data_IF_969678964365
#
_entry.id   IF_969678964365
#
_cell.length_a   1.000
_cell.length_b   1.000
_cell.length_c   1.000
_cell.angle_alpha   90.00
_cell.angle_beta   90.00
_cell.angle_gamma   90.00
#
_symmetry.space_group_name_H-M   'P 1'
#
loop_
_entity.id
_entity.type
_entity.pdbx_description
1 polymer ?
#
# COMPACT_ATOMS: atom_id res chain seq x y z
N UNK A 1 -1.73 -17.13 -23.39
CA UNK A 1 -1.73 -15.77 -21.93
C UNK A 1 -2.33 -15.97 -20.65
N UNK A 2 -1.69 -16.33 -19.33
CA UNK A 2 -2.09 -16.35 -18.74
C UNK A 2 -3.65 -15.14 -18.53
N UNK A 3 -5.14 -15.05 -17.91
CA UNK A 3 -6.26 -14.51 -17.81
C UNK A 3 -5.75 -13.98 -16.55
N UNK A 4 -6.09 -12.77 -16.67
CA UNK A 4 -5.99 -11.79 -15.49
C UNK A 4 -7.65 -12.60 -14.74
N UNK A 5 -6.96 -13.37 -13.15
CA UNK A 5 -8.37 -13.35 -12.67
C UNK A 5 -8.33 -12.42 -11.48
N UNK A 6 -9.55 -11.61 -11.18
CA UNK A 6 -9.81 -10.94 -10.19
C UNK A 6 -10.82 -11.55 -9.50
N UNK A 7 -10.67 -12.04 -7.95
CA UNK A 7 -10.94 -12.30 -6.99
C UNK A 7 -12.66 -11.75 -6.94
N UNK A 8 -12.73 -10.93 -7.17
CA UNK A 8 -14.15 -9.88 -7.22
C UNK A 8 -14.32 -9.03 -8.80
N UNK A 9 -15.42 -8.37 -8.60
CA UNK A 9 -15.35 -7.96 -10.43
C UNK A 9 -14.93 -6.43 -9.87
N UNK A 10 -14.43 -5.89 -10.46
CA UNK A 10 -13.85 -4.40 -10.30
C UNK A 10 -14.62 -3.04 -10.85
N UNK A 11 -15.15 -2.47 -9.87
CA UNK A 11 -16.34 -1.58 -10.50
C UNK A 11 -16.02 0.04 -10.99
N UNK A 12 -14.74 0.05 -9.90
CA UNK A 12 -13.50 1.44 -10.54
C UNK A 12 -12.58 1.13 -10.65
N UNK A 13 -11.70 1.85 -11.37
CA UNK A 13 -10.32 2.01 -12.02
C UNK A 13 -9.98 3.20 -12.15
N UNK A 14 -9.33 3.63 -11.38
CA UNK A 14 -8.97 4.97 -11.49
C UNK A 14 -6.69 5.60 -11.62
N UNK A 15 -6.71 5.62 -12.22
CA UNK A 15 -4.82 5.63 -12.88
C UNK A 15 -4.43 6.98 -12.04
N UNK A 16 -3.09 6.56 -11.08
CA UNK A 16 -2.55 7.98 -10.43
C UNK A 16 -2.30 8.80 -11.54
N UNK A 17 -1.98 10.11 -10.70
CA UNK A 17 -1.67 11.44 -11.92
C UNK A 17 0.04 11.12 -12.37
N UNK A 18 0.85 10.45 -12.00
CA UNK A 18 2.17 10.29 -12.37
C UNK A 18 1.85 9.09 -13.80
N UNK A 19 0.70 8.64 -13.83
CA UNK A 19 0.48 7.29 -14.59
C UNK A 19 1.45 5.90 -14.45
N UNK A 20 2.06 5.75 -13.23
CA UNK A 20 2.88 4.71 -13.00
C UNK A 20 2.12 3.72 -11.94
N UNK A 21 0.71 4.17 -11.68
CA UNK A 21 -0.23 3.14 -11.00
C UNK A 21 -1.31 3.19 -10.97
N UNK A 22 -1.89 2.45 -10.85
CA UNK A 22 -3.49 2.31 -10.95
C UNK A 22 -3.89 1.88 -9.43
N UNK A 23 -5.23 2.31 -9.12
CA UNK A 23 -6.31 2.13 -8.05
C UNK A 23 -7.45 1.48 -8.05
N UNK A 24 -7.96 0.25 -7.86
CA UNK A 24 -9.06 0.04 -8.14
C UNK A 24 -9.91 0.03 -7.00
N UNK A 25 -11.20 0.38 -6.81
CA UNK A 25 -11.81 0.32 -6.06
C UNK A 25 -12.06 -0.94 -5.31
N UNK A 26 -12.43 -1.04 -4.29
CA UNK A 26 -12.94 -2.52 -2.62
C UNK A 26 -12.73 -3.75 -3.59
N UNK A 27 -11.65 -4.33 -2.52
CA UNK A 27 -10.66 -3.53 -1.76
C UNK A 27 -9.89 -2.58 -2.65
N UNK A 28 -9.81 -1.78 -1.93
CA UNK A 28 -8.90 -0.59 -2.75
C UNK A 28 -7.28 -1.17 -2.78
N UNK A 29 -7.16 -1.70 -4.00
CA UNK A 29 -5.86 -1.87 -4.19
C UNK A 29 -5.30 -1.50 -5.45
N UNK A 30 -3.93 -1.13 -4.86
CA UNK A 30 -2.62 -0.42 -5.77
C UNK A 30 -2.02 -1.22 -7.06
N UNK A 31 -1.59 -1.05 -8.41
CA UNK A 31 -0.97 -2.06 -9.13
C UNK A 31 -0.17 -1.39 -9.73
N UNK A 32 1.12 -1.88 -10.20
CA UNK A 32 1.94 -1.02 -11.13
C UNK A 32 1.20 -0.76 -12.79
N UNK A 33 1.50 0.12 -13.22
CA UNK A 33 1.11 0.35 -14.68
C UNK A 33 2.24 0.16 -15.63
N UNK A 34 2.65 -0.24 -16.69
CA UNK A 34 3.33 -0.35 -17.63
C UNK A 34 3.01 1.22 -18.63
N UNK A 35 3.80 1.25 -19.41
CA UNK A 35 3.90 2.15 -20.46
C UNK A 35 2.77 2.32 -21.27
N UNK A 36 2.69 1.07 -21.40
CA UNK A 36 1.67 0.70 -22.38
C UNK A 36 0.00 0.23 -21.85
N UNK A 37 -0.38 0.72 -21.03
CA UNK A 37 -1.85 0.88 -20.03
C UNK A 37 -1.82 -0.93 -19.25
N UNK A 38 -0.70 -1.43 -19.52
CA UNK A 38 -0.88 -3.04 -18.75
C UNK A 38 -0.62 -3.06 -17.14
N UNK A 39 -1.68 -2.85 -16.35
CA UNK A 39 -0.95 -3.60 -15.28
C UNK A 39 -0.74 -4.53 -14.88
N UNK A 40 0.70 -4.56 -13.67
CA UNK A 40 1.25 -5.66 -13.48
C UNK A 40 0.30 -6.80 -11.92
N UNK A 41 0.85 -7.86 -12.35
CA UNK A 41 0.34 -8.61 -10.89
C UNK A 41 1.15 -9.36 -10.64
N UNK A 42 1.43 -9.64 -9.13
CA UNK A 42 0.45 -9.09 -8.21
C UNK A 42 0.04 -7.81 -8.01
N UNK A 43 -0.79 -7.30 -7.34
CA UNK A 43 -1.24 -5.97 -6.83
C UNK A 43 0.09 -5.68 -5.90
N UNK A 44 0.71 -4.38 -5.77
CA UNK A 44 1.65 -4.06 -4.66
C UNK A 44 1.49 -3.49 -2.90
N UNK A 45 -0.28 -3.40 -3.01
CA UNK A 45 -0.51 -3.63 -1.67
C UNK A 45 -2.34 -3.86 -1.57
N UNK A 46 -3.27 -4.01 -0.93
CA UNK A 46 -4.52 -3.93 -0.53
C UNK A 46 -4.04 -3.17 0.46
N UNK A 47 -5.51 -2.07 0.25
CA UNK A 47 -5.73 -0.79 1.33
C UNK A 47 -6.97 -2.25 2.63
N UNK A 48 -6.79 -2.57 2.99
CA UNK A 48 -7.54 -2.84 4.25
C UNK A 48 -8.37 -2.26 5.08
N UNK A 49 -10.00 -2.44 5.44
CA UNK A 49 -10.46 -0.81 5.77
C UNK A 49 -10.23 0.36 5.48
N UNK A 50 -10.83 0.52 4.66
CA UNK A 50 -10.55 1.70 3.56
C UNK A 50 -12.13 1.96 3.43
N UNK A 51 -12.89 3.16 3.62
CA UNK A 51 -14.17 3.50 3.55
C UNK A 51 -13.76 4.55 2.15
N UNK A 52 -13.13 5.19 2.05
CA UNK A 52 -12.65 5.66 1.05
C UNK A 52 -11.35 6.58 0.35
N UNK A 53 -11.42 6.60 -0.85
CA UNK A 53 -9.52 6.33 -1.33
C UNK A 53 -10.32 7.96 -2.28
N UNK A 54 -9.09 9.01 -1.90
CA UNK A 54 -8.97 10.08 -2.83
C UNK A 54 -7.75 10.26 -3.63
N UNK A 55 -7.62 10.06 -4.79
CA UNK A 55 -6.32 10.65 -4.96
C UNK A 55 -5.98 11.94 -5.53
N UNK A 56 -4.81 12.48 -4.43
CA UNK A 56 -4.66 14.46 -4.95
C UNK A 56 -4.36 14.34 -6.44
N UNK A 57 -4.53 15.92 -6.75
CA UNK A 57 -3.90 16.47 -7.84
C UNK A 57 -2.48 16.43 -7.89
N UNK A 58 -2.43 17.25 -9.54
CA UNK A 58 -0.97 17.79 -10.05
C UNK A 58 0.49 16.45 -9.39
N UNK A 59 0.11 15.17 -9.54
CA UNK A 59 1.16 14.47 -9.48
C UNK A 59 1.89 14.38 -8.06
N UNK A 60 0.93 15.26 -7.01
CA UNK A 60 0.73 14.90 -5.49
C UNK A 60 1.07 13.19 -5.73
N UNK A 61 2.26 12.83 -4.91
CA UNK A 61 2.25 11.39 -5.14
C UNK A 61 1.88 10.83 -3.92
N UNK A 62 0.71 11.90 -2.89
CA UNK A 62 -0.15 11.18 -1.67
C UNK A 62 -1.46 10.64 -2.30
N UNK A 63 -2.04 10.08 -1.46
CA UNK A 63 -3.58 9.97 -1.32
C UNK A 63 -4.08 10.08 -0.17
N UNK A 64 -5.26 10.75 0.25
CA UNK A 64 -5.96 11.11 0.90
C UNK A 64 -7.00 9.04 1.25
N UNK A 65 -7.09 8.80 2.52
CA UNK A 65 -7.39 7.86 2.96
C UNK A 65 -8.40 7.76 4.50
N UNK A 66 -9.53 7.39 4.00
CA UNK A 66 -10.63 7.41 5.31
C UNK A 66 -10.68 5.69 5.53
N UNK A 67 -10.31 5.66 6.63
CA UNK A 67 -10.90 4.56 7.07
C UNK A 67 -11.66 4.08 7.40
N UNK A 68 -12.69 2.72 7.86
CA UNK A 68 -13.70 2.30 8.14
C UNK A 68 -13.74 2.92 9.99
N UNK A 69 -14.60 3.70 10.34
CA UNK A 69 -14.63 3.88 11.83
C UNK A 69 -15.42 2.56 12.59
N UNK A 70 -14.33 2.33 13.56
CA UNK A 70 -15.29 1.67 14.94
C UNK A 70 -14.44 0.27 14.82
N UNK A 71 -12.85 -0.47 16.10
CA UNK A 71 -13.17 -1.54 16.44
C UNK A 71 -12.39 -0.60 17.86
N UNK A 72 -11.46 0.47 17.66
CA UNK A 72 -10.78 1.09 18.47
C UNK A 72 -11.65 2.73 19.09
N UNK A 73 -11.84 2.23 20.63
CA UNK A 73 -12.31 2.98 21.16
C UNK A 73 -12.61 4.75 21.17
N UNK A 74 -13.42 5.73 21.69
CA UNK A 74 -13.86 6.62 20.93
C UNK A 74 -13.04 8.13 21.06
N UNK A 75 -11.77 8.29 20.53
CA UNK A 75 -11.08 9.39 20.66
C UNK A 75 -10.77 9.60 19.42
N UNK A 76 -11.24 10.59 18.74
CA UNK A 76 -11.09 11.52 17.56
C UNK A 76 -11.77 11.46 16.88
N UNK A 77 -11.72 13.04 15.87
CA UNK A 77 -12.07 13.11 14.54
C UNK A 77 -12.40 12.24 13.45
N UNK A 78 -12.76 11.48 12.55
CA UNK A 78 -12.65 10.85 11.27
C UNK A 78 -11.60 11.54 11.02
N UNK A 79 -10.30 10.88 10.88
CA UNK A 79 -9.21 11.16 11.03
C UNK A 79 -8.62 10.57 9.21
N UNK A 80 -8.62 11.43 8.05
CA UNK A 80 -8.00 12.09 6.67
C UNK A 80 -6.74 11.35 6.79
N UNK A 81 -6.07 9.96 6.57
CA UNK A 81 -4.77 10.07 6.22
C UNK A 81 -4.11 10.54 4.76
N UNK A 82 -2.86 10.98 5.03
CA UNK A 82 -2.28 10.81 3.92
C UNK A 82 -1.46 10.18 3.64
N UNK A 83 -1.21 8.90 2.60
CA UNK A 83 -0.61 7.48 2.45
C UNK A 83 0.08 7.66 1.00
N UNK A 84 1.06 7.45 1.38
CA UNK A 84 2.13 7.80 -0.63
C UNK A 84 1.55 6.42 -1.44
N UNK A 85 1.44 6.75 -2.48
CA UNK A 85 1.01 5.83 -3.02
C UNK A 85 2.31 4.61 -3.68
N UNK A 86 2.93 4.92 -3.17
CA UNK A 86 4.70 4.40 -3.67
C UNK A 86 4.79 3.35 -1.85
N UNK A 87 4.58 2.69 -2.09
CA UNK A 87 5.07 1.80 -0.75
C UNK A 87 6.72 1.34 -0.97
N UNK A 88 7.10 0.98 -1.93
CA UNK A 88 9.02 1.52 -1.94
C UNK A 88 9.11 2.59 -1.69
N UNK A 89 8.93 3.31 -1.75
CA UNK A 89 9.49 5.09 -1.25
C UNK A 89 8.97 5.27 -0.18
N UNK A 90 7.85 4.48 0.70
CA UNK A 90 7.89 4.82 1.90
C UNK A 90 9.01 3.33 2.59
N UNK A 91 9.48 2.95 2.06
CA UNK A 91 10.08 1.89 2.83
C UNK A 91 11.91 2.24 2.69
N UNK A 92 12.05 3.04 1.19
CA UNK A 92 12.88 3.57 1.13
C UNK A 92 12.93 4.86 2.05
N UNK A 93 12.07 5.96 2.60
CA UNK A 93 12.26 6.86 3.32
C UNK A 93 12.54 6.43 4.72
N UNK A 94 11.63 5.39 4.97
CA UNK A 94 11.96 4.78 6.47
C UNK A 94 13.02 4.45 6.55
N UNK A 95 14.30 3.46 5.42
CA UNK A 95 15.41 3.18 5.40
C UNK A 95 16.44 4.06 5.68
N UNK A 96 16.39 5.55 5.15
CA UNK A 96 16.74 6.84 5.32
C UNK A 96 17.06 7.14 6.54
N UNK A 97 16.11 6.75 7.30
CA UNK A 97 16.18 6.85 8.86
C UNK A 97 17.05 6.10 9.64
N UNK A 98 17.78 5.38 9.22
CA UNK A 98 18.63 4.13 9.52
C UNK A 98 18.01 3.52 10.56
N UNK A 99 16.82 3.01 10.78
CA UNK A 99 15.98 2.47 12.06
C UNK A 99 17.21 0.74 12.06
N UNK A 100 16.91 0.61 13.80
CA UNK A 100 17.34 -0.27 14.21
C UNK A 100 17.07 -2.10 13.22
N UNK A 101 17.85 -2.79 12.93
CA UNK A 101 17.63 -3.99 12.99
C UNK A 101 17.15 -4.83 14.14
N UNK A 102 16.35 -5.71 13.85
CA UNK A 102 16.47 -6.65 14.94
C UNK A 102 17.68 -7.89 14.76
N UNK A 103 18.44 -8.13 15.86
CA UNK A 103 19.50 -8.91 15.92
C UNK A 103 18.84 -10.64 15.84
N UNK A 104 19.91 -11.99 14.97
CA UNK A 104 19.69 -12.76 14.59
C UNK A 104 19.04 -13.50 15.53
N UNK A 105 19.55 -12.90 16.38
CA UNK A 105 19.24 -14.06 17.86
C UNK A 105 17.69 -13.78 18.36
N UNK A 106 17.05 -12.63 18.90
CA UNK A 106 16.07 -12.33 18.68
C UNK A 106 15.05 -12.39 18.07
N UNK A 107 15.01 -11.99 16.57
CA UNK A 107 14.85 -12.65 15.42
C UNK A 107 14.05 -13.87 15.33
N UNK A 108 15.09 -14.92 15.47
CA UNK A 108 15.26 -17.04 15.65
C UNK A 108 13.44 -16.62 16.87
N UNK A 109 13.53 -15.77 17.77
CA UNK A 109 13.05 -16.37 19.17
C UNK A 109 11.35 -15.19 18.32
N UNK A 110 11.28 -14.55 17.80
CA UNK A 110 10.01 -13.56 17.46
C UNK A 110 9.35 -14.09 16.44
N UNK A 111 10.23 -14.77 15.42
CA UNK A 111 9.51 -14.86 13.94
C UNK A 111 10.25 -16.98 13.62
N UNK A 112 10.60 -17.45 14.70
CA UNK A 112 11.14 -18.63 14.26
C UNK A 112 11.11 -19.14 13.23
N UNK A 113 9.70 -19.32 12.02
CA UNK A 113 9.75 -19.90 10.81
C UNK A 113 9.66 -18.99 9.64
N UNK A 114 10.70 -17.59 10.29
CA UNK A 114 11.10 -16.87 8.74
C UNK A 114 12.68 -16.92 8.68
N UNK A 115 13.40 -16.20 7.92
CA UNK A 115 14.52 -16.35 7.56
C UNK A 115 14.81 -14.65 7.95
N UNK A 116 16.20 -14.82 8.87
CA UNK A 116 16.13 -13.50 9.42
C UNK A 116 16.40 -12.28 7.96
N UNK A 117 16.22 -11.35 8.24
CA UNK A 117 16.32 -10.21 7.44
C UNK A 117 16.34 -8.71 8.46
N UNK A 118 17.63 -7.86 7.59
CA UNK A 118 17.50 -6.22 8.14
C UNK A 118 16.31 -5.86 8.17
N UNK A 119 16.22 -4.65 8.91
CA UNK A 119 15.29 -3.88 8.18
C UNK A 119 15.62 -3.22 6.69
N UNK A 120 16.83 -2.84 6.35
CA UNK A 120 16.90 -2.65 5.03
C UNK A 120 18.25 -3.30 4.61
N UNK A 121 18.22 -3.48 3.09
CA UNK A 121 18.90 -4.08 2.98
C UNK A 121 20.33 -3.49 2.48
#
# INVERSE_FOLDING_TARGET
MPEMRFDRAIEDITPTPDGTRVVTSEPYRIWEADKDGRWRTPAVATLEDVKSLRLLPRKSPFMAVLPYGEDVKPHGPESTYLVDNDTDRIYRRLCHTNPLSVDETRWKVLLPHLAHRRSCD
#
